data_IF_301801467076
#
_entry.id   IF_301801467076
#
_cell.length_a   1.000
_cell.length_b   1.000
_cell.length_c   1.000
_cell.angle_alpha   90.00
_cell.angle_beta   90.00
_cell.angle_gamma   90.00
#
_symmetry.space_group_name_H-M   'P 1'
#
loop_
_entity.id
_entity.type
_entity.pdbx_description
1 polymer ?
#
# COMPACT_ATOMS: atom_id res chain seq x y z
N UNK A 1 -5.25 -6.71 16.42
CA UNK A 1 -5.55 -5.82 15.53
C UNK A 1 -6.81 -5.02 14.87
N UNK A 2 -6.60 -3.84 15.11
CA UNK A 2 -7.72 -2.74 14.44
C UNK A 2 -7.77 -3.54 12.91
N UNK A 3 -8.81 -3.12 12.37
CA UNK A 3 -9.39 -3.04 10.94
C UNK A 3 -10.73 -2.67 10.65
N UNK A 4 -9.91 -1.85 9.43
CA UNK A 4 -10.84 -0.72 8.61
C UNK A 4 -10.96 -1.26 7.38
N UNK A 5 -12.56 -1.12 6.77
CA UNK A 5 -12.49 -1.08 5.53
C UNK A 5 -13.12 0.39 5.19
N UNK A 6 -12.07 1.09 3.70
CA UNK A 6 -12.15 1.57 2.94
C UNK A 6 -13.14 1.85 1.75
N UNK A 7 -13.67 2.68 1.80
CA UNK A 7 -14.38 2.92 0.53
C UNK A 7 -14.00 3.18 -0.92
N UNK A 8 -14.14 2.35 -1.82
CA UNK A 8 -13.54 3.01 -3.22
C UNK A 8 -13.51 4.50 -2.87
N UNK A 9 -15.04 5.24 -2.99
CA UNK A 9 -14.79 6.62 -2.95
C UNK A 9 -14.03 7.32 -2.39
N UNK A 10 -13.46 6.77 -1.11
CA UNK A 10 -12.73 7.71 0.22
C UNK A 10 -11.36 7.38 -0.68
N UNK A 11 -10.92 6.12 -0.81
CA UNK A 11 -9.50 5.60 -1.67
C UNK A 11 -9.04 6.76 -2.76
N UNK A 12 -10.38 6.94 -3.25
CA UNK A 12 -10.26 7.69 -4.92
C UNK A 12 -10.20 9.67 -4.45
N UNK A 13 -10.88 9.82 -3.04
CA UNK A 13 -11.03 11.11 -3.13
C UNK A 13 -9.59 11.42 -2.30
N UNK A 14 -9.25 10.69 -2.04
CA UNK A 14 -7.52 10.59 -1.16
C UNK A 14 -6.57 10.13 -2.29
N UNK A 15 -6.79 10.29 -3.34
CA UNK A 15 -6.14 9.80 -4.51
C UNK A 15 -4.92 8.80 -4.37
N UNK A 16 -5.50 7.79 -3.50
CA UNK A 16 -4.83 6.72 -3.21
C UNK A 16 -5.17 5.09 -4.60
N UNK A 17 -3.92 4.70 -4.69
CA UNK A 17 -3.03 4.42 -4.42
C UNK A 17 -1.44 5.08 -4.59
N UNK A 18 -2.35 6.67 -6.04
CA UNK A 18 -1.27 7.31 -6.57
C UNK A 18 -0.39 8.33 -5.34
N UNK A 19 -1.28 8.82 -5.18
CA UNK A 19 -0.33 9.80 -4.01
C UNK A 19 -0.16 11.00 -4.45
N UNK A 20 -0.43 11.46 -5.54
CA UNK A 20 -0.30 12.62 -6.81
C UNK A 20 -0.73 14.02 -6.33
N UNK A 21 -1.52 14.29 -5.58
CA UNK A 21 -2.44 15.16 -5.50
C UNK A 21 -1.50 16.06 -4.25
N UNK A 22 -1.67 17.57 -4.54
CA UNK A 22 -0.87 18.02 -3.77
C UNK A 22 -1.41 18.03 -2.11
N UNK A 23 -2.96 17.32 -2.23
CA UNK A 23 -3.58 17.26 -0.81
C UNK A 23 -3.82 15.94 -0.54
N UNK A 24 -2.89 15.20 -0.87
CA UNK A 24 -3.36 13.27 -1.15
C UNK A 24 -2.85 13.27 0.68
N UNK A 25 -2.89 11.95 1.12
CA UNK A 25 -2.59 12.27 2.67
C UNK A 25 -0.97 11.18 2.46
N UNK A 26 -0.18 11.27 3.58
CA UNK A 26 1.20 10.97 3.75
C UNK A 26 1.40 9.77 3.24
N UNK A 27 1.92 9.35 2.29
CA UNK A 27 2.45 7.99 2.22
C UNK A 27 3.46 7.50 3.19
N UNK A 28 3.35 7.03 4.17
CA UNK A 28 4.61 5.98 5.11
C UNK A 28 5.68 5.10 4.55
N UNK A 29 4.79 4.30 4.00
CA UNK A 29 5.61 3.15 2.81
C UNK A 29 4.88 2.63 1.85
N UNK A 30 5.74 2.42 0.58
CA UNK A 30 5.36 1.88 -0.17
C UNK A 30 6.37 0.80 -0.87
N UNK A 31 6.01 -0.96 -0.81
CA UNK A 31 6.87 -1.74 -1.56
C UNK A 31 6.07 -2.75 -1.86
N UNK A 32 6.83 -3.44 -3.24
CA UNK A 32 6.42 -4.29 -3.73
C UNK A 32 6.58 -5.70 -3.17
N UNK A 33 5.72 -6.43 -2.30
CA UNK A 33 6.04 -7.17 -1.60
C UNK A 33 5.58 -8.54 -2.64
N UNK A 34 5.11 -8.82 -3.60
CA UNK A 34 4.65 -9.83 -4.72
C UNK A 34 4.38 -9.68 -6.00
N UNK A 35 4.53 -10.84 -7.24
CA UNK A 35 4.30 -10.68 -8.20
C UNK A 35 2.85 -11.69 -8.28
N UNK A 36 2.07 -11.34 -9.42
CA UNK A 36 1.12 -12.14 -10.25
C UNK A 36 1.96 -12.12 -11.28
N UNK A 37 0.74 -13.34 -12.00
CA UNK A 37 1.42 -13.10 -13.87
C UNK A 37 1.22 -12.02 -14.71
N UNK A 38 0.37 -10.88 -14.49
CA UNK A 38 0.41 -10.04 -15.09
C UNK A 38 0.01 -8.13 -14.02
N UNK A 39 0.46 -8.30 -12.78
CA UNK A 39 0.43 -7.48 -11.88
C UNK A 39 1.50 -7.52 -10.66
N UNK A 40 1.75 -6.89 -10.26
CA UNK A 40 2.88 -6.71 -9.08
C UNK A 40 1.83 -6.29 -8.14
N UNK A 41 2.28 -7.06 -6.96
CA UNK A 41 1.32 -6.53 -5.67
C UNK A 41 2.64 -5.74 -4.20
N UNK A 42 1.31 -4.51 -3.92
CA UNK A 42 2.66 -3.26 -3.50
C UNK A 42 2.07 -3.60 -1.99
N UNK A 43 2.15 -3.19 -1.10
CA UNK A 43 1.90 -2.55 0.19
C UNK A 43 1.96 -1.39 0.21
N UNK A 44 1.06 -0.35 0.72
CA UNK A 44 1.11 0.57 1.02
C UNK A 44 0.58 0.90 2.32
N UNK A 45 1.17 2.00 3.00
CA UNK A 45 1.34 2.47 4.34
C UNK A 45 1.03 4.19 4.14
N UNK A 46 -0.17 4.39 4.76
CA UNK A 46 -0.40 5.78 4.58
C UNK A 46 -1.23 6.41 5.92
N UNK A 47 -0.60 7.72 5.98
CA UNK A 47 -1.78 8.51 6.99
C UNK A 47 -3.13 8.84 6.82
N UNK A 48 -4.06 7.99 7.20
CA UNK A 48 -5.67 8.41 6.91
C UNK A 48 -6.17 10.18 6.88
N UNK A 49 -6.41 11.03 6.78
CA UNK A 49 -6.16 12.15 7.02
C UNK A 49 -7.68 12.07 7.74
N UNK A 50 -8.89 11.59 8.40
CA UNK A 50 -9.77 11.76 8.82
C UNK A 50 -9.49 11.66 10.63
N UNK A 51 -9.16 9.99 10.79
CA UNK A 51 -8.38 10.05 12.24
C UNK A 51 -6.73 10.14 12.44
N UNK A 52 -6.02 10.02 11.76
CA UNK A 52 -4.43 11.12 11.63
C UNK A 52 -4.00 9.24 12.22
N UNK A 53 -4.24 8.35 11.79
CA UNK A 53 -3.64 6.73 12.45
C UNK A 53 -2.83 6.41 10.69
N UNK A 54 -2.50 4.98 10.77
CA UNK A 54 -1.37 4.59 10.18
C UNK A 54 -2.37 3.36 9.71
N UNK A 55 -2.17 3.44 8.26
CA UNK A 55 -2.94 2.06 8.20
C UNK A 55 -2.34 1.35 6.88
N UNK A 56 -2.13 0.45 6.49
CA UNK A 56 -1.83 -0.53 5.29
C UNK A 56 -2.66 -1.41 4.59
N UNK A 57 -2.63 -1.16 3.71
CA UNK A 57 -3.42 -1.96 2.49
C UNK A 57 -2.54 -2.48 1.29
N UNK A 58 -3.47 -3.49 0.59
CA UNK A 58 -2.58 -4.10 -0.46
C UNK A 58 -3.25 -3.44 -2.03
N UNK A 59 -2.51 -2.98 -3.00
CA UNK A 59 -3.09 -2.76 -4.19
C UNK A 59 -2.05 -3.17 -5.44
N UNK A 60 -2.79 -3.71 -6.27
CA UNK A 60 -2.27 -4.29 -7.70
C UNK A 60 -1.73 -3.04 -8.43
N UNK A 61 -0.03 -3.56 -9.29
CA UNK A 61 -0.32 -2.34 -10.25
C UNK A 61 -0.21 -3.00 -11.55
N UNK A 62 -0.53 -3.44 -12.71
CA UNK A 62 -0.58 -4.05 -14.03
C UNK A 62 1.14 -3.88 -14.39
N UNK A 63 1.79 -5.19 -15.37
CA UNK A 63 3.07 -5.03 -15.39
C UNK A 63 3.64 -4.91 -16.96
N UNK A 64 2.24 -4.85 -17.60
CA UNK A 64 2.78 -4.13 -19.07
C UNK A 64 2.12 -3.18 -19.10
N UNK A 65 2.37 -1.71 -20.20
CA UNK A 65 2.31 -0.27 -21.07
C UNK A 65 0.93 0.03 -21.27
N UNK A 66 0.15 -0.83 -21.23
CA UNK A 66 -1.54 -0.97 -21.31
C UNK A 66 -1.94 -1.00 -19.91
N UNK A 67 -1.79 -0.28 -19.18
CA UNK A 67 -2.16 -0.52 -17.46
C UNK A 67 -3.44 0.74 -17.37
N UNK A 68 -4.33 1.21 -18.66
CA UNK A 68 -5.24 1.82 -18.10
C UNK A 68 -6.71 1.28 -17.88
N UNK A 69 -6.68 -0.24 -17.88
CA UNK A 69 -8.27 -0.88 -17.64
C UNK A 69 -7.50 -1.76 -16.07
N UNK A 70 -6.39 -1.47 -15.81
CA UNK A 70 -6.04 -2.10 -14.77
C UNK A 70 -6.05 -1.66 -13.06
N UNK A 71 -7.38 -1.82 -12.63
CA UNK A 71 -8.08 -1.09 -11.35
C UNK A 71 -7.14 -2.07 -10.24
N UNK A 72 -6.43 -0.66 -9.20
CA UNK A 72 -5.24 -1.53 -8.31
C UNK A 72 -5.58 -2.12 -6.89
N UNK A 73 -7.14 -2.17 -6.87
CA UNK A 73 -7.72 -3.08 -6.19
C UNK A 73 -8.82 -4.41 -6.29
N UNK A 74 -8.50 -4.54 -7.39
CA UNK A 74 -9.40 -5.70 -8.06
C UNK A 74 -10.83 -5.92 -8.36
N UNK A 75 -11.25 -4.39 -8.52
CA UNK A 75 -12.53 -4.12 -8.76
C UNK A 75 -13.53 -4.35 -7.12
N UNK A 76 -12.96 -4.93 -6.29
CA UNK A 76 -13.43 -4.31 -5.02
C UNK A 76 -14.32 -2.58 -4.32
N UNK A 77 -15.11 -3.16 -4.06
CA UNK A 77 -15.96 -2.16 -4.09
C UNK A 77 -15.51 -1.40 -2.21
N UNK A 78 -14.55 -1.92 -1.67
CA UNK A 78 -14.08 -2.27 0.10
C UNK A 78 -13.09 -2.58 -0.28
N UNK A 79 -12.03 -1.70 0.51
CA UNK A 79 -10.47 -2.48 0.78
C UNK A 79 -9.99 -2.71 2.25
N UNK A 80 -10.17 -3.71 2.90
CA UNK A 80 -9.66 -4.19 3.87
C UNK A 80 -7.96 -3.59 4.12
N UNK A 81 -7.86 -2.71 5.12
CA UNK A 81 -6.99 -1.68 6.06
C UNK A 81 -6.58 -2.57 7.61
N UNK A 82 -5.54 -2.99 8.06
CA UNK A 82 -4.58 -3.27 9.14
C UNK A 82 -4.26 -1.83 9.57
N UNK A 83 -4.88 -1.22 11.25
CA UNK A 83 -3.90 -0.34 11.85
C UNK A 83 -2.47 -0.72 11.97
N UNK A 84 -1.30 0.19 11.51
CA UNK A 84 -0.43 -0.45 11.95
C UNK A 84 0.60 0.77 12.42
N UNK A 85 1.48 0.47 13.22
CA UNK A 85 2.85 1.61 13.85
C UNK A 85 4.27 1.52 13.28
N UNK A 86 4.62 2.46 12.72
CA UNK A 86 5.88 2.56 12.95
C UNK A 86 6.94 1.93 13.94
N UNK A 87 7.79 0.93 13.74
CA UNK A 87 8.83 0.21 14.86
C UNK A 87 10.20 0.27 14.46
N UNK A 88 10.66 1.31 15.02
CA UNK A 88 12.35 0.80 14.82
C UNK A 88 13.18 -0.38 15.21
N UNK A 89 13.52 -1.20 14.25
CA UNK A 89 13.93 -2.67 15.11
C UNK A 89 15.55 -2.72 14.24
N UNK A 90 16.88 -2.40 15.41
CA UNK A 90 18.03 -2.67 15.26
C UNK A 90 18.42 -4.33 15.41
N UNK A 91 18.73 -4.90 14.10
CA UNK A 91 19.33 -6.25 13.84
C UNK A 91 20.49 -6.49 13.59
N UNK A 92 21.10 -7.23 13.82
CA UNK A 92 22.43 -8.20 13.77
C UNK A 92 22.86 -9.41 12.75
N UNK A 93 23.18 -9.39 11.74
CA UNK A 93 23.39 -10.25 10.67
C UNK A 93 24.55 -11.09 10.77
N UNK A 94 24.93 -12.15 10.76
CA UNK A 94 26.12 -13.27 9.90
C UNK A 94 26.20 -13.12 8.87
N UNK A 95 27.13 -13.07 8.33
CA UNK A 95 27.94 -13.56 6.41
C UNK A 95 28.36 -14.46 6.95
N UNK A 96 28.35 -15.04 5.29
CA UNK A 96 29.11 -15.81 4.94
C UNK A 96 30.73 -15.51 4.63
N UNK A 97 31.94 -16.08 5.45
CA UNK A 97 33.33 -15.98 4.97
C UNK A 97 33.45 -16.96 3.89
N UNK A 98 33.77 -16.02 2.85
CA UNK A 98 34.85 -16.19 1.67
C UNK A 98 36.22 -16.78 2.12
N UNK A 99 36.16 -18.16 2.10
CA UNK A 99 37.80 -18.68 2.07
C UNK A 99 38.42 -18.50 1.02
#
# INVERSE_FOLDING_TARGET
MATREFTREQLDEWDLPGAWADDAPEILHREQVDSKRWASVHELVFRAPDDGKAWRVYYERGLTEHQDDHDPWDYDRTVEADEVERVEVTTTEWRKVAG
#
